data_IF_479984364033
#
_entry.id   IF_479984364033
#
_cell.length_a   1.000
_cell.length_b   1.000
_cell.length_c   1.000
_cell.angle_alpha   90.00
_cell.angle_beta   90.00
_cell.angle_gamma   90.00
#
_symmetry.space_group_name_H-M   'P 1'
#
loop_
_entity.id
_entity.type
_entity.pdbx_description
1 polymer ?
#
# COMPACT_ATOMS: atom_id res chain seq x y z
N UNK A 1 20.55 -11.27 -0.39
CA UNK A 1 19.43 -11.52 -0.78
C UNK A 1 19.49 -10.64 -2.17
N UNK A 2 19.28 -9.05 -2.38
CA UNK A 2 19.24 -8.23 -3.26
C UNK A 2 19.78 -8.93 -4.63
N UNK A 3 21.15 -9.47 -4.54
CA UNK A 3 21.47 -10.15 -5.86
C UNK A 3 20.73 -11.19 -6.38
N UNK A 4 20.26 -12.04 -5.69
CA UNK A 4 19.50 -13.30 -5.36
C UNK A 4 18.28 -13.00 -6.46
N UNK A 5 17.70 -11.82 -6.13
CA UNK A 5 16.34 -11.18 -6.35
C UNK A 5 16.25 -10.36 -7.99
N UNK A 6 17.51 -10.18 -8.28
CA UNK A 6 18.55 -9.61 -9.14
C UNK A 6 17.73 -7.86 -9.50
N UNK A 7 17.95 -7.28 -7.93
CA UNK A 7 17.59 -6.09 -7.74
C UNK A 7 19.05 -5.26 -7.52
N UNK A 8 18.67 -4.49 -8.40
CA UNK A 8 20.06 -3.43 -8.44
C UNK A 8 20.20 -2.00 -7.71
N UNK A 9 18.88 -2.04 -7.22
CA UNK A 9 18.87 -0.66 -6.01
C UNK A 9 17.95 -1.00 -4.77
N UNK A 10 18.90 -0.83 -3.42
CA UNK A 10 18.15 -1.15 -2.82
C UNK A 10 18.26 0.05 -1.74
N UNK A 11 17.29 0.96 -1.54
CA UNK A 11 17.29 1.92 -0.57
C UNK A 11 16.80 1.41 1.27
N UNK A 12 17.77 2.58 1.93
CA UNK A 12 17.55 1.78 3.45
C UNK A 12 17.55 3.06 4.06
N UNK A 13 16.16 3.31 4.68
CA UNK A 13 15.32 4.75 5.13
C UNK A 13 15.70 4.82 6.63
N UNK A 14 16.12 5.95 7.46
CA UNK A 14 16.68 6.11 8.47
C UNK A 14 15.46 5.07 9.89
N UNK A 15 14.10 4.89 9.16
CA UNK A 15 13.32 3.93 9.61
C UNK A 15 12.83 2.85 9.67
N UNK A 16 14.26 2.44 8.69
CA UNK A 16 14.10 0.97 8.11
C UNK A 16 13.91 -0.54 9.09
N UNK A 17 13.91 -0.61 10.76
CA UNK A 17 14.11 -1.67 11.31
C UNK A 17 12.42 -0.79 12.21
N UNK A 18 12.04 0.23 11.76
CA UNK A 18 10.61 0.66 11.77
C UNK A 18 9.30 0.78 10.79
N UNK A 19 9.79 0.38 9.68
CA UNK A 19 9.28 0.74 8.27
C UNK A 19 7.73 0.52 7.96
N UNK A 20 7.83 -0.74 8.99
CA UNK A 20 6.48 -1.45 9.19
C UNK A 20 5.18 -0.05 10.06
N UNK A 21 6.09 -0.07 10.62
CA UNK A 21 5.04 0.40 11.47
C UNK A 21 4.69 2.08 11.40
N UNK A 22 6.03 2.66 10.70
CA UNK A 22 5.56 4.11 9.96
C UNK A 22 5.11 4.07 8.51
N UNK A 23 4.94 3.12 7.64
CA UNK A 23 4.27 2.76 7.09
C UNK A 23 2.38 2.84 7.16
N UNK A 24 2.12 2.55 8.10
CA UNK A 24 1.07 1.99 8.89
C UNK A 24 0.80 3.59 9.57
N UNK A 25 1.45 4.43 9.45
CA UNK A 25 1.24 5.95 10.17
C UNK A 25 0.97 7.04 8.91
N UNK A 26 1.59 6.30 7.64
CA UNK A 26 1.38 7.27 6.15
C UNK A 26 -0.02 6.82 5.73
N UNK A 27 -0.98 5.65 6.15
CA UNK A 27 -1.95 5.17 5.45
C UNK A 27 -3.01 6.13 6.17
N UNK A 28 -4.34 6.08 5.51
CA UNK A 28 -5.57 6.43 5.84
C UNK A 28 -6.06 5.31 6.52
N UNK A 29 -7.03 5.88 7.51
CA UNK A 29 -8.13 4.74 8.29
C UNK A 29 -9.06 3.83 7.42
N UNK A 30 -9.34 2.57 7.33
CA UNK A 30 -10.31 1.88 6.55
C UNK A 30 -11.06 1.09 7.19
N UNK A 31 -12.05 0.88 6.97
CA UNK A 31 -12.93 0.51 7.77
C UNK A 31 -14.00 -0.26 6.39
N UNK A 32 -13.62 -1.19 6.16
CA UNK A 32 -14.65 -2.41 5.55
C UNK A 32 -16.32 -2.91 5.83
N UNK A 33 -17.39 -2.57 5.50
CA UNK A 33 -18.08 -3.80 5.80
C UNK A 33 -18.69 -4.20 4.56
N UNK A 34 -18.90 -5.74 5.12
CA UNK A 34 -19.67 -6.87 3.97
C UNK A 34 -20.66 -7.38 4.21
N UNK A 35 -22.01 -6.86 3.68
CA UNK A 35 -23.28 -7.65 3.98
C UNK A 35 -23.51 -8.66 2.36
N UNK A 36 -23.56 -9.55 2.77
CA UNK A 36 -24.60 -10.67 2.07
C UNK A 36 -25.69 -10.67 1.76
N UNK A 37 -25.95 -10.16 0.46
CA UNK A 37 -27.41 -10.05 0.22
C UNK A 37 -27.77 -11.02 -1.00
N UNK A 38 -27.83 -12.54 -1.69
CA UNK A 38 -28.13 -12.81 -2.50
C UNK A 38 -29.11 -12.67 -3.34
N UNK A 39 -29.22 -12.63 -4.38
CA UNK A 39 -30.70 -12.24 -5.14
C UNK A 39 -30.19 -11.59 -6.84
N UNK A 40 -31.24 -11.39 -7.80
CA UNK A 40 -31.19 -10.96 -8.95
C UNK A 40 -31.49 -9.50 -8.78
N UNK A 41 -30.67 -8.34 -9.36
CA UNK A 41 -30.31 -7.06 -8.87
C UNK A 41 -31.97 -6.33 -9.43
N UNK A 42 -32.35 -6.83 -10.44
CA UNK A 42 -33.82 -6.48 -10.89
C UNK A 42 -35.08 -5.99 -9.95
N UNK A 43 -34.49 -7.63 -9.30
CA UNK A 43 -35.86 -7.69 -7.71
C UNK A 43 -35.27 -7.18 -6.81
N UNK A 44 -33.98 -7.19 -6.25
CA UNK A 44 -33.62 -6.29 -5.24
C UNK A 44 -34.21 -5.05 -4.89
N UNK A 45 -34.07 -4.26 -6.39
CA UNK A 45 -34.49 -3.36 -6.51
C UNK A 45 -33.81 -2.02 -5.91
N UNK A 46 -33.89 -0.56 -6.44
CA UNK A 46 -33.28 0.51 -5.87
C UNK A 46 -33.57 0.67 -4.10
N UNK A 47 -34.62 0.34 -3.85
CA UNK A 47 -35.26 1.08 -2.22
C UNK A 47 -34.05 -0.17 -1.61
N UNK A 48 -34.50 -1.10 -1.62
CA UNK A 48 -33.69 -1.93 -1.25
C UNK A 48 -32.17 -2.32 -1.09
N UNK A 49 -31.50 -1.76 -2.44
CA UNK A 49 -30.21 -1.49 -1.87
C UNK A 49 -29.50 0.07 -1.83
N UNK A 50 -30.26 1.16 -1.43
CA UNK A 50 -30.06 2.10 -0.75
C UNK A 50 -29.66 2.13 0.35
N UNK A 51 -30.78 1.21 0.79
CA UNK A 51 -31.20 0.71 2.47
C UNK A 51 -29.61 0.59 3.02
N UNK A 52 -29.26 -0.68 2.20
CA UNK A 52 -28.45 -1.64 2.22
C UNK A 52 -27.02 -0.81 2.63
N UNK A 53 -27.16 0.32 1.64
CA UNK A 53 -25.44 1.04 1.80
C UNK A 53 -25.89 2.09 2.86
N UNK A 54 -27.08 2.75 3.28
CA UNK A 54 -27.27 3.53 4.01
C UNK A 54 -26.95 2.85 5.45
N UNK A 55 -27.45 2.14 6.05
CA UNK A 55 -27.03 1.07 7.23
C UNK A 55 -26.23 0.81 7.40
N UNK A 56 -25.44 0.14 6.03
CA UNK A 56 -23.58 0.02 6.23
C UNK A 56 -22.80 0.98 6.72
N UNK A 57 -23.40 2.84 5.84
CA UNK A 57 -22.74 3.85 6.04
C UNK A 57 -22.85 4.25 7.56
N UNK A 58 -23.61 4.43 7.79
CA UNK A 58 -24.07 4.99 9.02
C UNK A 58 -23.33 3.79 10.04
N UNK A 59 -23.40 2.91 10.03
CA UNK A 59 -22.77 1.80 10.93
C UNK A 59 -21.14 2.08 10.52
N UNK A 60 -20.67 2.32 9.63
CA UNK A 60 -19.15 2.63 9.27
C UNK A 60 -18.56 3.88 10.10
N UNK A 61 -19.62 5.01 9.45
CA UNK A 61 -19.21 6.18 10.48
C UNK A 61 -19.45 6.32 11.57
N UNK A 62 -19.71 5.50 12.25
CA UNK A 62 -19.93 5.54 13.97
C UNK A 62 -19.06 4.77 14.47
N UNK A 63 -18.85 3.86 14.08
CA UNK A 63 -17.12 3.10 14.49
C UNK A 63 -15.48 3.96 13.87
N UNK A 64 -15.49 4.51 12.61
CA UNK A 64 -14.86 5.47 12.77
C UNK A 64 -14.37 6.90 13.83
N UNK A 65 -15.67 6.75 14.27
CA UNK A 65 -15.80 8.02 14.49
C UNK A 65 -15.55 7.71 16.53
N UNK A 66 -15.71 6.68 16.65
CA UNK A 66 -15.04 6.02 17.73
C UNK A 66 -13.37 6.78 17.97
N UNK A 67 -12.88 6.48 16.90
CA UNK A 67 -11.72 6.00 16.58
C UNK A 67 -10.49 7.66 16.55
N UNK A 68 -11.19 7.88 15.54
CA UNK A 68 -10.67 9.23 15.24
C UNK A 68 -11.95 10.52 14.72
N UNK A 69 -11.55 12.10 14.70
CA UNK A 69 -12.04 13.18 14.35
C UNK A 69 -11.19 13.28 12.81
N UNK A 70 -11.50 12.54 11.44
CA UNK A 70 -11.07 13.43 10.41
C UNK A 70 -12.27 13.54 9.60
N UNK A 71 -11.76 14.06 8.22
CA UNK A 71 -12.96 14.04 6.78
C UNK A 71 -13.01 12.81 6.74
N UNK A 72 -14.25 12.18 5.91
CA UNK A 72 -14.54 10.64 5.79
C UNK A 72 -15.00 10.31 4.35
N UNK A 73 -13.93 9.77 3.55
CA UNK A 73 -14.82 9.35 2.61
C UNK A 73 -15.31 8.33 2.27
N UNK A 74 -16.63 7.56 1.25
CA UNK A 74 -17.65 6.24 1.56
C UNK A 74 -17.10 5.41 0.06
N UNK A 75 -16.75 4.44 -0.07
CA UNK A 75 -16.33 4.05 -1.17
C UNK A 75 -17.44 2.52 -1.32
N UNK A 76 -18.34 2.49 -2.34
CA UNK A 76 -19.26 1.70 -2.53
C UNK A 76 -18.98 0.69 -3.95
N UNK A 77 -19.22 -0.80 -3.53
CA UNK A 77 -18.82 -1.61 -4.14
C UNK A 77 -19.98 -2.60 -3.91
N UNK A 78 -20.29 -3.63 -5.02
CA UNK A 78 -21.25 -5.50 -5.18
C UNK A 78 -20.56 -5.84 -5.19
N UNK A 79 -20.41 -7.13 -4.99
CA UNK A 79 -19.81 -8.55 -5.69
C UNK A 79 -21.18 -8.82 -6.65
N UNK A 80 -20.79 -8.86 -7.69
CA UNK A 80 -22.04 -9.47 -8.70
C UNK A 80 -21.66 -10.69 -9.70
N UNK A 81 -22.50 -11.63 -9.96
CA UNK A 81 -22.28 -12.39 -11.15
C UNK A 81 -23.50 -12.55 -12.25
N UNK A 82 -22.79 -13.08 -13.47
CA UNK A 82 -24.14 -13.61 -14.33
C UNK A 82 -24.78 -14.88 -12.95
N UNK A 83 -26.49 -15.07 -13.52
CA UNK A 83 -27.12 -15.80 -12.96
C UNK A 83 -26.26 -17.02 -12.91
N UNK A 84 -25.82 -17.64 -14.17
CA UNK A 84 -25.13 -19.60 -14.07
C UNK A 84 -23.68 -19.67 -13.41
N UNK A 85 -23.13 -18.28 -13.28
CA UNK A 85 -21.82 -18.22 -13.02
C UNK A 85 -21.12 -18.57 -11.46
N UNK A 86 -20.20 -19.34 -11.04
CA UNK A 86 -20.41 -19.46 -9.58
C UNK A 86 -19.30 -18.50 -9.26
N UNK A 87 -18.56 -17.65 -9.57
CA UNK A 87 -17.71 -16.81 -9.29
C UNK A 87 -17.91 -15.22 -9.40
N UNK A 88 -18.16 -14.43 -8.23
CA UNK A 88 -18.49 -13.34 -8.48
C UNK A 88 -17.33 -12.13 -8.71
N UNK A 89 -17.79 -11.39 -9.13
CA UNK A 89 -16.93 -9.94 -9.31
C UNK A 89 -17.25 -8.71 -8.36
N UNK A 90 -16.13 -8.09 -7.80
CA UNK A 90 -16.12 -6.99 -7.58
C UNK A 90 -16.37 -5.95 -8.21
N UNK A 91 -17.32 -5.50 -8.29
CA UNK A 91 -17.71 -3.93 -9.00
C UNK A 91 -17.67 -3.16 -7.92
N UNK A 92 -16.55 -1.70 -8.56
CA UNK A 92 -16.53 -0.89 -7.64
C UNK A 92 -18.12 0.36 -8.05
N UNK A 93 -18.56 0.86 -7.56
CA UNK A 93 -19.97 1.74 -7.28
C UNK A 93 -19.31 3.33 -7.50
N UNK A 94 -18.14 3.71 -7.04
CA UNK A 94 -18.16 5.21 -7.18
C UNK A 94 -18.29 5.85 -8.10
N UNK A 95 -18.99 7.13 -7.62
CA UNK A 95 -19.37 7.85 -8.84
C UNK A 95 -20.90 7.48 -9.01
N UNK A 96 -21.70 6.53 -8.56
CA UNK A 96 -23.01 6.17 -8.70
C UNK A 96 -23.90 6.87 -8.12
N UNK A 97 -24.76 7.87 -8.17
CA UNK A 97 -25.66 8.28 -7.44
C UNK A 97 -26.60 7.26 -6.45
N UNK A 98 -26.39 6.78 -4.95
CA UNK A 98 -27.41 5.76 -4.88
C UNK A 98 -28.71 6.27 -4.71
N UNK A 99 -29.18 7.92 -4.73
CA UNK A 99 -30.33 8.30 -4.93
C UNK A 99 -30.82 8.39 -6.12
N UNK A 100 -30.26 8.24 -7.23
CA UNK A 100 -30.55 7.95 -8.76
C UNK A 100 -32.07 7.30 -8.86
N UNK A 101 -32.96 7.72 -9.53
CA UNK A 101 -34.03 6.84 -10.05
C UNK A 101 -33.64 5.80 -10.80
N UNK A 102 -32.67 5.89 -11.55
CA UNK A 102 -32.39 4.35 -12.02
C UNK A 102 -31.30 3.66 -11.72
N UNK A 103 -30.67 3.91 -10.47
CA UNK A 103 -29.57 3.10 -9.46
C UNK A 103 -29.73 2.00 -10.45
N UNK A 104 -30.45 0.73 -10.41
CA UNK A 104 -30.23 -0.57 -10.79
C UNK A 104 -29.25 -0.57 -12.07
N UNK A 105 -30.34 0.19 -13.47
CA UNK A 105 -29.98 0.36 -14.32
C UNK A 105 -28.33 0.45 -14.20
N UNK A 106 -28.09 1.51 -13.62
CA UNK A 106 -26.78 2.34 -13.47
C UNK A 106 -25.33 0.98 -12.99
N UNK A 107 -25.79 0.16 -11.63
CA UNK A 107 -25.39 -0.67 -11.42
C UNK A 107 -25.31 -1.81 -12.00
N UNK A 108 -26.14 -2.18 -12.68
CA UNK A 108 -26.17 -3.39 -14.01
C UNK A 108 -25.02 -3.24 -15.40
N UNK A 109 -25.37 -1.99 -15.75
CA UNK A 109 -24.04 -0.87 -16.60
C UNK A 109 -22.64 -1.54 -15.95
N UNK A 110 -22.66 -0.70 -14.52
CA UNK A 110 -21.57 -0.76 -14.37
C UNK A 110 -20.36 -2.33 -14.27
N UNK A 111 -21.54 -3.49 -13.63
CA UNK A 111 -21.97 -5.11 -13.92
C UNK A 111 -20.88 -5.27 -15.33
N UNK A 112 -21.55 -5.00 -16.39
CA UNK A 112 -21.51 -5.30 -17.66
C UNK A 112 -20.29 -4.95 -18.00
N UNK A 113 -20.11 -3.76 -17.88
CA UNK A 113 -18.59 -2.78 -18.49
C UNK A 113 -17.25 -3.56 -17.37
N UNK A 114 -17.80 -3.87 -16.43
CA UNK A 114 -16.64 -4.24 -15.73
C UNK A 114 -16.43 -5.62 -15.93
N UNK A 115 -17.01 -6.80 -16.15
CA UNK A 115 -16.95 -7.67 -16.60
C UNK A 115 -16.86 -8.07 -18.07
N UNK A 116 -16.78 -7.18 -18.63
CA UNK A 116 -16.25 -7.27 -20.49
C UNK A 116 -14.64 -6.88 -20.41
N UNK A 117 -14.01 -5.84 -19.18
CA UNK A 117 -12.82 -5.53 -18.91
C UNK A 117 -11.98 -6.46 -18.25
N UNK A 118 -12.66 -7.30 -17.55
CA UNK A 118 -12.02 -8.50 -16.91
C UNK A 118 -11.74 -9.85 -17.80
N UNK A 119 -12.90 -9.96 -18.87
CA UNK A 119 -13.13 -10.82 -19.54
C UNK A 119 -13.41 -10.91 -21.21
N UNK A 120 -13.40 -9.63 -21.44
CA UNK A 120 -13.45 -9.52 -22.99
C UNK A 120 -14.59 -9.71 -23.44
N UNK A 121 -15.61 -9.91 -22.16
CA UNK A 121 -17.36 -10.06 -22.88
C UNK A 121 -18.03 -9.54 -21.74
N UNK A 122 -19.34 -9.31 -22.51
CA UNK A 122 -20.34 -9.36 -21.46
C UNK A 122 -21.77 -10.00 -21.84
N UNK A 123 -22.71 -9.88 -21.41
CA UNK A 123 -24.06 -10.75 -21.79
C UNK A 123 -25.56 -10.28 -21.23
N UNK A 124 -25.65 -9.33 -21.72
CA UNK A 124 -26.34 -8.13 -21.64
C UNK A 124 -28.26 -9.01 -20.95
N UNK A 125 -28.64 -9.83 -22.07
CA UNK A 125 -29.15 -10.45 -22.06
C UNK A 125 -29.46 -11.54 -20.77
N UNK A 126 -28.63 -11.83 -19.48
CA UNK A 126 -28.63 -12.77 -18.84
C UNK A 126 -28.97 -11.77 -17.60
N UNK A 127 -29.51 -12.73 -16.76
CA UNK A 127 -29.71 -12.36 -15.36
C UNK A 127 -28.56 -11.96 -14.43
N UNK A 128 -29.02 -10.71 -13.79
CA UNK A 128 -27.66 -10.18 -13.23
C UNK A 128 -27.56 -10.36 -11.75
N UNK A 129 -27.28 -11.25 -11.01
CA UNK A 129 -27.29 -11.68 -9.19
C UNK A 129 -26.18 -10.76 -8.25
N UNK A 130 -26.62 -10.38 -7.71
CA UNK A 130 -25.83 -9.31 -6.29
C UNK A 130 -25.77 -10.68 -5.76
N UNK A 131 -24.77 -10.43 -4.93
CA UNK A 131 -24.10 -11.63 -4.06
C UNK A 131 -23.84 -11.26 -2.90
N UNK A 132 -22.94 -10.02 -2.82
CA UNK A 132 -22.33 -9.06 -1.72
C UNK A 132 -22.60 -7.02 -2.00
N UNK A 133 -23.16 -6.72 -0.91
CA UNK A 133 -22.93 -5.58 -0.72
C UNK A 133 -21.28 -4.97 -0.11
N UNK A 134 -20.66 -4.01 -0.63
CA UNK A 134 -19.39 -3.97 -0.02
C UNK A 134 -19.34 -2.20 0.19
N UNK A 135 -18.84 -1.93 0.94
CA UNK A 135 -18.91 -0.49 1.63
C UNK A 135 -17.68 -0.38 2.55
N UNK A 136 -16.74 0.57 1.83
CA UNK A 136 -15.09 1.04 2.79
C UNK A 136 -15.67 2.49 3.45
N UNK A 137 -15.64 2.58 4.42
CA UNK A 137 -15.49 4.11 4.80
C UNK A 137 -14.02 4.18 5.38
N UNK A 138 -13.37 5.58 4.60
CA UNK A 138 -11.97 6.24 4.91
C UNK A 138 -11.89 6.77 5.51
N UNK A 139 -10.79 7.49 6.33
CA UNK A 139 -10.39 8.30 7.73
C UNK A 139 -9.61 9.24 6.44
N UNK A 140 -9.03 9.75 6.44
CA UNK A 140 -8.42 10.95 5.74
C UNK A 140 -7.61 11.04 7.05
N UNK A 141 -6.46 10.76 7.31
CA UNK A 141 -5.55 10.98 8.29
C UNK A 141 -4.19 12.27 7.72
N UNK A 142 -4.20 13.16 8.18
CA UNK A 142 -2.94 14.29 8.23
C UNK A 142 -1.77 13.65 7.08
N UNK A 143 -0.88 14.07 5.95
CA UNK A 143 -0.07 13.42 5.73
C UNK A 143 1.03 13.51 7.01
N UNK A 144 2.23 12.74 6.62
CA UNK A 144 2.89 12.62 7.90
C UNK A 144 4.23 13.99 7.54
N UNK A 145 4.61 14.55 8.30
CA UNK A 145 5.99 15.68 7.73
C UNK A 145 6.49 15.11 7.14
N UNK A 146 6.82 16.22 6.15
CA UNK A 146 8.50 16.03 5.35
C UNK A 146 9.35 15.31 6.17
N UNK A 147 9.96 14.52 5.58
CA UNK A 147 11.57 14.29 6.51
C UNK A 147 12.55 14.98 6.11
N UNK A 148 13.16 16.08 7.28
CA UNK A 148 14.05 17.14 7.28
C UNK A 148 15.17 16.68 6.45
N UNK A 149 15.84 17.31 5.65
CA UNK A 149 17.11 17.30 5.05
C UNK A 149 18.24 17.57 6.48
N UNK A 150 19.24 16.46 6.05
CA UNK A 150 20.16 16.71 7.06
C UNK A 150 21.36 17.70 6.57
N UNK A 151 21.71 18.67 7.35
CA UNK A 151 23.32 19.72 7.08
C UNK A 151 24.11 18.78 6.88
N UNK A 152 25.09 19.06 6.32
CA UNK A 152 26.31 18.32 5.95
C UNK A 152 27.34 18.82 7.09
N UNK A 153 27.81 18.50 7.82
CA UNK A 153 28.71 18.67 9.01
C UNK A 153 30.34 17.81 8.99
N UNK A 154 30.74 17.93 7.73
CA UNK A 154 32.47 17.75 8.14
C UNK A 154 32.56 16.47 7.50
N UNK A 155 33.78 16.34 7.93
CA UNK A 155 33.76 14.84 7.24
C UNK A 155 33.96 13.19 7.82
N UNK A 156 33.21 12.64 7.48
CA UNK A 156 33.02 11.07 8.37
C UNK A 156 34.12 10.32 8.31
N UNK A 157 34.85 9.43 8.99
CA UNK A 157 36.18 8.64 8.78
C UNK A 157 34.90 7.00 9.40
N UNK A 158 35.35 6.03 9.26
CA UNK A 158 35.41 4.64 8.99
C UNK A 158 35.57 4.90 10.56
N UNK A 159 34.91 4.51 11.94
CA UNK A 159 35.21 4.69 13.59
C UNK A 159 35.47 2.69 14.02
N UNK A 160 35.44 1.83 12.97
CA UNK A 160 35.57 0.47 13.41
C UNK A 160 36.42 -0.13 12.42
N UNK A 161 36.92 -1.15 12.14
CA UNK A 161 36.96 -2.53 11.27
C UNK A 161 36.83 -3.46 12.18
N UNK A 162 35.97 -4.60 11.54
CA UNK A 162 35.35 -5.82 11.63
C UNK A 162 35.63 -7.01 10.94
N UNK A 163 36.09 -7.98 11.63
CA UNK A 163 36.22 -9.38 10.41
C UNK A 163 34.95 -9.99 10.38
N UNK A 164 35.08 -9.74 8.83
CA UNK A 164 33.31 -10.50 8.11
C UNK A 164 33.66 -11.68 7.28
N UNK A 165 33.08 -12.76 7.37
CA UNK A 165 33.12 -13.64 6.49
C UNK A 165 32.23 -13.75 5.22
N UNK A 166 32.72 -13.12 4.51
CA UNK A 166 31.98 -13.22 3.09
C UNK A 166 32.35 -13.97 1.66
N UNK A 167 32.61 -15.76 1.68
CA UNK A 167 33.60 -16.75 1.64
C UNK A 167 34.80 -16.83 2.04
N UNK A 168 35.51 -15.96 2.52
CA UNK A 168 36.73 -15.65 3.16
C UNK A 168 36.52 -14.86 4.67
N UNK A 169 37.46 -14.49 5.16
CA UNK A 169 37.82 -13.46 6.26
C UNK A 169 37.74 -12.25 6.31
N UNK A 170 37.37 -10.82 5.79
CA UNK A 170 38.10 -9.99 5.51
C UNK A 170 37.83 -9.07 6.42
N UNK A 171 38.45 -8.22 6.66
CA UNK A 171 39.02 -6.97 7.81
C UNK A 171 37.71 -5.53 6.97
N UNK A 172 36.96 -5.54 7.14
CA UNK A 172 35.39 -4.63 6.77
C UNK A 172 35.22 -3.49 7.67
N UNK A 173 35.13 -2.19 7.09
CA UNK A 173 35.11 -0.87 7.77
C UNK A 173 33.71 -0.75 8.11
N UNK A 174 34.03 0.12 9.26
CA UNK A 174 32.04 -0.19 10.24
C UNK A 174 32.21 1.44 9.91
N UNK A 175 30.92 2.22 10.13
CA UNK A 175 30.08 3.45 9.71
C UNK A 175 29.11 3.35 10.66
N UNK A 176 28.67 4.50 11.38
CA UNK A 176 27.54 5.06 11.83
C UNK A 176 26.86 5.56 11.06
N UNK A 177 25.63 4.89 10.89
CA UNK A 177 24.57 5.74 9.91
C UNK A 177 24.41 6.73 10.38
N UNK A 178 23.79 7.09 11.61
CA UNK A 178 23.66 7.96 12.42
C UNK A 178 24.94 9.71 12.30
N UNK A 179 26.03 9.45 11.58
CA UNK A 179 27.33 9.99 11.50
C UNK A 179 27.69 10.56 10.17
N UNK A 180 27.06 9.17 9.40
CA UNK A 180 27.06 9.87 7.72
C UNK A 180 26.51 11.07 7.18
N UNK A 181 27.37 11.77 6.44
CA UNK A 181 26.74 13.23 6.48
C UNK A 181 26.04 12.80 4.70
N UNK A 182 25.34 13.90 4.21
CA UNK A 182 24.55 13.78 2.78
C UNK A 182 25.80 13.90 1.62
N UNK A 183 25.53 13.51 0.31
CA UNK A 183 26.65 12.95 -0.36
C UNK A 183 27.92 11.90 -0.27
N UNK A 184 28.11 11.77 0.97
CA UNK A 184 28.93 10.57 0.72
C UNK A 184 28.60 9.58 0.64
N UNK A 185 29.74 8.46 -0.13
CA UNK A 185 29.89 7.62 -1.02
C UNK A 185 30.72 6.87 -0.26
N UNK A 186 30.57 5.27 -0.27
CA UNK A 186 31.15 4.49 0.48
C UNK A 186 31.13 3.02 -0.43
N UNK A 187 32.09 2.63 -1.65
CA UNK A 187 32.56 1.54 -1.58
C UNK A 187 32.44 0.05 -0.93
N UNK A 188 32.31 -1.01 -1.00
CA UNK A 188 32.05 -1.76 -0.21
C UNK A 188 33.22 -2.83 -0.70
N UNK A 189 33.60 -3.71 0.24
CA UNK A 189 33.23 -4.23 1.00
C UNK A 189 33.03 -3.42 2.40
N UNK A 190 31.75 -2.64 3.24
CA UNK A 190 31.22 -2.15 4.09
C UNK A 190 30.30 -2.50 4.87
N UNK A 191 30.31 -2.03 6.55
CA UNK A 191 29.23 -2.69 7.11
C UNK A 191 28.68 -0.74 7.30
N UNK A 192 27.20 -0.82 7.68
CA UNK A 192 26.86 0.21 8.21
C UNK A 192 26.14 -0.24 9.32
N UNK A 193 25.84 0.71 10.88
CA UNK A 193 25.13 0.17 11.72
C UNK A 193 24.84 1.66 12.48
N UNK A 194 23.62 1.44 13.44
CA UNK A 194 22.84 1.93 14.03
C UNK A 194 22.40 1.51 14.89
N UNK A 195 22.03 1.88 16.29
CA UNK A 195 21.07 1.15 17.13
C UNK A 195 20.32 -0.19 16.99
N UNK A 196 19.58 0.52 15.37
CA UNK A 196 18.39 -0.75 15.01
C UNK A 196 18.84 -1.19 14.03
N UNK A 197 19.68 -1.05 13.14
CA UNK A 197 20.03 -1.40 11.74
C UNK A 197 21.16 -1.74 11.47
N UNK A 198 21.44 -3.17 11.25
CA UNK A 198 23.08 -3.20 10.23
C UNK A 198 22.84 -3.42 8.54
N UNK A 199 23.53 -2.89 7.85
CA UNK A 199 23.69 -3.08 6.46
C UNK A 199 25.05 -3.03 6.30
N UNK A 200 24.76 -4.47 5.43
CA UNK A 200 26.39 -4.93 4.68
C UNK A 200 26.60 -4.88 3.41
N UNK A 201 26.88 -4.29 2.39
CA UNK A 201 27.46 -3.73 1.26
C UNK A 201 28.34 -4.72 1.07
N UNK A 202 28.43 -5.30 -0.28
CA UNK A 202 29.63 -6.55 -0.62
C UNK A 202 30.62 -5.58 -1.67
N UNK A 203 31.83 -6.17 -2.29
CA UNK A 203 32.48 -5.38 -3.15
C UNK A 203 31.53 -5.41 -4.40
N UNK A 204 32.11 -4.40 -4.98
CA UNK A 204 31.63 -4.08 -5.92
C UNK A 204 29.96 -3.18 -5.46
N UNK A 205 29.49 -3.26 -4.32
CA UNK A 205 28.44 -2.70 -4.37
C UNK A 205 28.73 -1.03 -4.08
N UNK A 206 27.49 -0.08 -4.08
CA UNK A 206 28.42 1.38 -3.77
C UNK A 206 26.82 1.90 -3.07
N UNK A 207 26.91 2.58 -1.96
CA UNK A 207 26.16 3.18 -1.09
C UNK A 207 26.47 4.55 -0.79
N UNK A 208 25.42 5.59 -1.14
CA UNK A 208 25.32 6.81 -1.10
C UNK A 208 24.77 7.36 0.05
N UNK A 209 25.12 8.25 0.67
CA UNK A 209 24.10 8.66 1.45
C UNK A 209 23.31 10.01 1.17
N UNK A 210 21.91 9.84 1.09
CA UNK A 210 21.02 10.63 0.60
C UNK A 210 20.92 12.04 1.34
N UNK A 211 20.11 13.28 0.89
CA UNK A 211 19.90 14.17 1.60
C UNK A 211 19.12 14.38 2.91
N UNK A 212 18.13 13.11 3.09
CA UNK A 212 17.56 12.28 4.11
C UNK A 212 18.01 11.74 5.12
N UNK A 213 19.39 11.70 4.70
CA UNK A 213 20.42 10.78 5.31
C UNK A 213 20.28 8.90 5.44
N UNK A 214 19.22 8.77 4.47
CA UNK A 214 19.04 7.09 3.55
C UNK A 214 20.29 6.64 2.74
N UNK A 215 20.44 5.31 2.88
CA UNK A 215 21.51 4.75 2.31
C UNK A 215 20.64 4.77 0.90
N UNK A 216 21.54 4.78 -0.20
CA UNK A 216 21.02 4.25 -1.61
C UNK A 216 21.83 4.05 -2.22
N UNK A 217 21.93 2.43 -2.32
CA UNK A 217 22.89 1.04 -2.53
C UNK A 217 22.77 0.66 -3.65
N UNK A 218 23.67 1.20 -4.71
CA UNK A 218 23.29 0.31 -6.13
C UNK A 218 24.65 -0.87 -5.87
N UNK A 219 23.94 -1.94 -6.31
CA UNK A 219 24.31 -3.66 -6.41
C UNK A 219 24.94 -3.98 -7.43
N UNK A 220 26.51 -4.11 -7.12
CA UNK A 220 27.09 -4.45 -8.72
C UNK A 220 26.89 -5.62 -8.93
N UNK A 221 27.25 -5.46 -10.06
CA UNK A 221 27.32 -6.84 -11.00
C UNK A 221 28.00 -7.62 -10.37
N UNK A 222 27.86 -9.15 -10.50
CA UNK A 222 28.41 -10.39 -10.02
C UNK A 222 29.64 -10.21 -11.35
#
# INVERSE_FOLDING_TARGET
>A
MARLLEITRVVVPRVAAVLSAWGMLATNLRYELVRTHVGEVQKVGSAELRRLFTDMEANGRVRLATAFSCPVSVHRAADMRYGEQIFEITVPLDGVDINAPDLIERVTERFHSRHEALYTYSAPDQEVVLVNVRLAVVGKLPMLPAEPLIEARGVVASQAHRRVYLGTWLDVAVYHLDALQPGYEVEGPAVFESATTTVLIRHGDRALVTPHGWLDIRIGKR
#
